data_IF_997839394483
#
_entry.id   IF_997839394483
#
_cell.length_a   1.000
_cell.length_b   1.000
_cell.length_c   1.000
_cell.angle_alpha   90.00
_cell.angle_beta   90.00
_cell.angle_gamma   90.00
#
_symmetry.space_group_name_H-M   'P 1'
#
loop_
_entity.id
_entity.type
_entity.pdbx_description
1 polymer ?
#
# COMPACT_ATOMS: atom_id res chain seq x y z
N UNK A 1 -11.25 -18.87 -9.95
CA UNK A 1 -12.13 -18.05 -9.62
C UNK A 1 -13.04 -18.29 -10.92
N UNK A 2 -14.48 -18.36 -10.52
CA UNK A 2 -15.25 -18.30 -12.19
C UNK A 2 -15.65 -16.58 -12.27
N UNK A 3 -15.65 -16.18 -13.85
CA UNK A 3 -16.16 -14.53 -13.80
C UNK A 3 -17.67 -14.55 -13.11
N UNK A 4 -17.68 -13.99 -13.08
CA UNK A 4 -18.98 -13.65 -12.04
C UNK A 4 -20.25 -13.37 -13.31
N UNK A 5 -21.44 -13.74 -13.48
CA UNK A 5 -22.23 -13.64 -14.45
C UNK A 5 -23.29 -12.54 -13.92
N UNK A 6 -23.72 -12.66 -12.10
CA UNK A 6 -24.57 -11.15 -11.85
C UNK A 6 -23.71 -10.61 -11.15
N UNK A 7 -24.46 -9.36 -10.38
CA UNK A 7 -24.41 -8.29 -9.77
C UNK A 7 -24.17 -9.24 -8.40
N UNK A 8 -24.96 -10.13 -7.51
CA UNK A 8 -24.78 -10.52 -6.24
C UNK A 8 -23.37 -11.05 -6.47
N UNK A 9 -22.64 -12.07 -7.52
CA UNK A 9 -21.45 -13.05 -7.75
C UNK A 9 -20.53 -11.87 -7.73
N UNK A 10 -20.41 -10.70 -8.41
CA UNK A 10 -19.86 -9.62 -8.36
C UNK A 10 -19.76 -8.82 -7.28
N UNK A 11 -20.85 -8.83 -6.26
CA UNK A 11 -20.42 -8.56 -4.34
C UNK A 11 -19.75 -9.06 -3.92
N UNK A 12 -20.06 -11.01 -3.71
CA UNK A 12 -19.51 -11.65 -3.22
C UNK A 12 -18.14 -11.98 -3.68
N UNK A 13 -17.61 -11.38 -4.70
CA UNK A 13 -16.24 -11.46 -5.85
C UNK A 13 -15.46 -10.46 -4.92
N UNK A 14 -16.11 -9.06 -4.71
CA UNK A 14 -15.68 -8.11 -3.66
C UNK A 14 -15.45 -7.81 -2.36
N UNK A 15 -16.34 -9.07 -1.73
CA UNK A 15 -16.23 -9.38 -0.53
C UNK A 15 -14.49 -9.81 -0.24
N UNK A 16 -14.32 -11.17 -1.31
CA UNK A 16 -12.71 -11.81 -1.16
C UNK A 16 -11.80 -10.94 -1.22
N UNK A 17 -12.25 -9.79 -2.32
CA UNK A 17 -11.09 -8.70 -2.33
C UNK A 17 -10.92 -8.19 -1.87
N UNK A 18 -11.56 -7.86 -1.23
CA UNK A 18 -11.78 -6.89 0.15
C UNK A 18 -11.13 -7.33 1.54
N UNK A 19 -10.92 -8.69 1.79
CA UNK A 19 -10.42 -9.54 2.53
C UNK A 19 -8.97 -9.62 2.31
N UNK A 20 -8.90 -9.25 1.12
CA UNK A 20 -6.68 -9.74 0.55
C UNK A 20 -6.78 -8.41 0.80
N UNK A 21 -7.14 -7.14 0.31
CA UNK A 21 -7.05 -5.98 0.34
C UNK A 21 -5.29 -5.91 0.38
N UNK A 22 -5.41 -5.58 1.30
CA UNK A 22 -3.71 -5.49 1.97
C UNK A 22 -2.41 -5.68 1.13
N UNK A 23 -2.60 -6.87 0.74
CA UNK A 23 -1.94 -7.35 -0.63
C UNK A 23 -2.05 -7.40 -1.95
N UNK A 24 -3.09 -6.37 -2.13
CA UNK A 24 -2.84 -5.47 -3.79
C UNK A 24 -2.91 -4.48 -3.52
N UNK A 25 -1.49 -4.20 -4.58
CA UNK A 25 -1.30 -2.87 -4.94
C UNK A 25 -2.02 -2.11 -5.76
N UNK A 26 -2.54 -0.74 -5.37
CA UNK A 26 -3.56 0.08 -6.32
C UNK A 26 -4.79 -0.30 -6.35
N UNK A 27 -5.06 -1.77 -5.70
CA UNK A 27 -6.71 -1.88 -6.00
C UNK A 27 -7.79 -1.08 -6.57
N UNK A 28 -7.92 -0.11 -5.62
CA UNK A 28 -9.21 0.89 -6.35
C UNK A 28 -9.38 1.08 -7.84
N UNK A 29 -8.02 1.74 -8.51
CA UNK A 29 -8.01 1.83 -9.98
C UNK A 29 -7.93 0.76 -10.65
N UNK A 30 -7.27 -0.73 -10.20
CA UNK A 30 -7.66 -1.82 -10.77
C UNK A 30 -9.66 -2.37 -10.82
N UNK A 31 -9.55 -1.90 -9.64
CA UNK A 31 -11.43 -2.35 -9.35
C UNK A 31 -12.21 -1.22 -10.06
N UNK A 32 -11.78 -0.01 -10.17
CA UNK A 32 -12.62 0.68 -11.00
C UNK A 32 -13.75 0.48 -12.05
N UNK A 33 -13.35 -0.46 -12.83
CA UNK A 33 -14.52 -1.13 -14.46
C UNK A 33 -15.03 -1.36 -13.81
N UNK A 34 -14.84 -2.46 -12.60
CA UNK A 34 -16.10 -3.33 -11.45
C UNK A 34 -16.89 -2.58 -11.48
N UNK A 35 -16.23 -1.41 -10.63
CA UNK A 35 -17.38 -0.71 -9.52
C UNK A 35 -18.30 0.49 -10.40
N UNK A 36 -18.15 0.47 -11.96
CA UNK A 36 -18.99 1.11 -12.73
C UNK A 36 -19.98 0.22 -12.69
N UNK A 37 -20.08 -0.95 -12.88
CA UNK A 37 -21.37 -2.01 -13.03
C UNK A 37 -22.07 -2.23 -11.85
N UNK A 38 -21.74 -2.01 -10.34
CA UNK A 38 -22.40 -1.58 -9.42
C UNK A 38 -23.23 -0.60 -9.13
N UNK A 39 -23.39 0.42 -10.33
CA UNK A 39 -24.04 1.75 -10.19
C UNK A 39 -25.64 1.48 -10.35
N UNK A 40 -26.69 1.89 -9.81
CA UNK A 40 -27.91 2.16 -10.22
C UNK A 40 -27.89 2.32 -11.36
N UNK A 41 -28.76 1.32 -12.17
CA UNK A 41 -29.59 1.51 -13.20
C UNK A 41 -28.26 0.85 -14.14
N UNK A 42 -27.57 0.19 -13.95
CA UNK A 42 -26.38 -0.42 -14.71
C UNK A 42 -26.61 -1.85 -15.13
N UNK A 43 -27.16 -2.10 -16.88
CA UNK A 43 -27.11 -3.34 -17.77
C UNK A 43 -26.00 -4.15 -17.24
N UNK A 44 -26.48 -5.31 -16.76
CA UNK A 44 -25.25 -6.67 -16.60
C UNK A 44 -24.62 -7.07 -17.58
N UNK A 45 -23.48 -5.86 -18.18
CA UNK A 45 -22.34 -6.07 -19.50
C UNK A 45 -21.50 -6.44 -19.30
N UNK A 46 -20.18 -7.09 -19.04
CA UNK A 46 -19.19 -7.40 -19.33
C UNK A 46 -17.91 -6.70 -20.11
N UNK A 47 -17.71 -5.92 -20.55
CA UNK A 47 -17.23 -5.07 -21.59
C UNK A 47 -15.43 -5.71 -21.55
N UNK A 48 -14.64 -5.50 -21.93
CA UNK A 48 -13.27 -5.93 -22.66
C UNK A 48 -12.43 -5.80 -21.07
N UNK A 49 -12.92 -4.41 -20.53
CA UNK A 49 -12.11 -3.74 -19.98
C UNK A 49 -12.40 -4.13 -18.45
N UNK A 50 -13.46 -4.15 -17.95
CA UNK A 50 -13.90 -5.26 -17.16
C UNK A 50 -13.74 -6.56 -17.13
N UNK A 51 -13.53 -6.99 -17.88
CA UNK A 51 -13.52 -8.54 -18.12
C UNK A 51 -11.34 -8.31 -17.87
N UNK A 52 -10.63 -7.63 -18.19
CA UNK A 52 -9.12 -7.13 -18.24
C UNK A 52 -8.80 -7.10 -16.30
N UNK A 53 -10.07 -6.34 -16.08
CA UNK A 53 -9.62 -5.95 -14.56
C UNK A 53 -10.20 -6.87 -13.70
N UNK A 54 -10.63 -7.69 -13.65
CA UNK A 54 -11.33 -8.90 -13.29
C UNK A 54 -10.11 -10.13 -13.15
N UNK A 55 -9.65 -10.35 -14.48
CA UNK A 55 -8.48 -11.38 -14.62
C UNK A 55 -7.09 -10.69 -14.13
N UNK A 56 -7.05 -9.40 -14.05
CA UNK A 56 -5.91 -8.90 -13.15
C UNK A 56 -6.17 -8.79 -11.57
N UNK A 57 -7.41 -8.69 -11.08
CA UNK A 57 -7.30 -9.03 -9.38
C UNK A 57 -7.23 -10.08 -9.40
N UNK A 58 -7.93 -11.04 -10.29
CA UNK A 58 -7.68 -12.48 -9.52
C UNK A 58 -6.06 -13.40 -10.15
N UNK A 59 -5.19 -12.46 -10.68
CA UNK A 59 -3.96 -12.74 -10.86
C UNK A 59 -3.46 -12.37 -9.85
N UNK A 60 -3.56 -11.32 -9.01
CA UNK A 60 -2.83 -10.66 -7.53
C UNK A 60 -3.34 -11.62 -6.63
N UNK A 61 -4.58 -12.14 -6.66
CA UNK A 61 -5.36 -12.82 -5.55
C UNK A 61 -4.39 -14.71 -5.60
N UNK A 62 -4.00 -15.01 -6.74
CA UNK A 62 -3.39 -16.14 -6.89
C UNK A 62 -2.13 -15.68 -6.91
N UNK A 63 -1.56 -14.91 -6.72
CA UNK A 63 0.23 -14.58 -6.80
C UNK A 63 0.07 -13.18 -5.91
N UNK A 64 -0.37 -13.29 -4.23
CA UNK A 64 -0.57 -12.41 -4.14
C UNK A 64 1.49 -11.98 -3.68
N UNK A 65 1.99 -10.23 -3.59
CA UNK A 65 3.15 -10.53 -3.19
C UNK A 65 2.87 -10.89 -1.74
N UNK A 66 4.44 -10.90 -1.31
CA UNK A 66 4.64 -11.30 0.41
C UNK A 66 5.06 -10.22 1.10
N UNK A 67 3.76 -9.70 1.77
CA UNK A 67 4.39 -8.99 2.81
C UNK A 67 4.90 -9.61 3.98
N UNK A 68 5.73 -8.62 4.89
CA UNK A 68 6.37 -8.43 5.40
C UNK A 68 5.79 -8.58 6.94
N UNK A 69 6.41 -9.01 8.38
CA UNK A 69 5.98 -8.63 9.27
C UNK A 69 6.38 -7.45 10.14
N UNK A 70 5.46 -6.71 10.22
CA UNK A 70 5.70 -5.77 10.97
C UNK A 70 6.93 -5.73 12.42
N UNK A 71 7.65 -5.08 12.57
CA UNK A 71 8.86 -4.93 13.64
C UNK A 71 8.46 -3.47 14.07
N UNK A 72 8.63 -3.29 15.27
CA UNK A 72 7.77 -2.37 15.95
C UNK A 72 9.37 -1.09 16.08
N UNK A 73 10.22 -1.97 16.08
CA UNK A 73 11.79 -1.66 16.69
C UNK A 73 12.39 -0.75 15.72
N UNK A 74 11.29 -1.08 14.08
CA UNK A 74 12.11 -0.54 12.70
C UNK A 74 11.89 0.80 12.50
N UNK A 75 12.39 1.34 11.82
CA UNK A 75 11.73 2.46 10.93
C UNK A 75 10.77 2.02 9.52
N UNK A 76 9.87 2.98 9.99
CA UNK A 76 8.60 2.75 9.11
C UNK A 76 8.57 3.96 7.91
N UNK A 77 8.18 3.34 6.70
CA UNK A 77 8.21 4.02 5.46
C UNK A 77 6.87 4.39 5.03
N UNK A 78 6.29 5.33 4.77
CA UNK A 78 4.82 5.28 4.00
C UNK A 78 5.35 5.85 2.37
N UNK A 79 4.98 5.32 1.65
CA UNK A 79 5.07 5.61 0.29
C UNK A 79 3.56 5.97 -0.14
N UNK A 80 3.12 7.19 -0.95
CA UNK A 80 1.98 7.84 -1.62
C UNK A 80 2.38 7.84 -3.01
N UNK A 81 1.85 7.09 -3.91
CA UNK A 81 1.84 6.94 -4.72
C UNK A 81 0.28 7.71 -5.43
N UNK A 82 0.32 8.71 -6.07
CA UNK A 82 -0.50 9.99 -6.20
C UNK A 82 -0.99 9.88 -7.23
N UNK A 83 -0.84 9.30 -8.59
CA UNK A 83 -1.39 8.89 -9.67
C UNK A 83 -2.28 8.00 -9.48
N UNK A 84 -2.53 7.38 -8.40
CA UNK A 84 -3.51 6.14 -8.35
C UNK A 84 -4.05 5.94 -6.90
N UNK A 85 -3.56 7.02 -6.33
CA UNK A 85 -4.23 7.20 -4.68
C UNK A 85 -4.10 6.08 -3.56
N UNK A 86 -2.70 5.47 -3.95
CA UNK A 86 -2.12 4.07 -3.42
C UNK A 86 -1.35 4.67 -2.86
N UNK A 87 -0.98 3.28 -1.61
CA UNK A 87 -0.01 3.59 -0.40
C UNK A 87 0.13 2.89 -0.15
N UNK A 88 1.91 2.42 0.10
CA UNK A 88 2.35 1.09 1.07
C UNK A 88 2.87 1.74 2.26
N UNK A 89 2.70 0.75 3.15
CA UNK A 89 3.51 0.81 4.35
C UNK A 89 4.51 0.05 4.42
N UNK A 90 5.56 0.10 4.36
CA UNK A 90 6.73 -1.16 4.52
C UNK A 90 7.99 -0.37 5.48
N UNK A 91 8.65 -1.58 5.33
CA UNK A 91 10.09 -1.00 6.23
C UNK A 91 11.56 -2.19 5.66
N UNK A 92 12.55 -1.43 6.15
CA UNK A 92 13.84 -1.83 5.80
C UNK A 92 13.50 -3.05 6.23
N UNK A 93 13.76 -4.14 5.75
CA UNK A 93 14.30 -5.65 6.37
C UNK A 93 15.33 -6.63 5.54
N UNK A 94 16.71 -7.22 6.03
CA UNK A 94 17.54 -7.55 5.34
C UNK A 94 17.98 -6.55 3.69
N UNK A 95 18.11 -5.41 4.75
CA UNK A 95 18.72 -3.82 3.75
C UNK A 95 17.78 -4.11 2.52
N UNK A 96 16.56 -4.38 2.44
CA UNK A 96 15.56 -4.63 1.30
C UNK A 96 14.38 -3.60 1.42
N UNK A 97 13.47 -3.12 0.67
CA UNK A 97 11.93 -2.62 0.59
C UNK A 97 11.23 -4.03 1.17
N UNK A 98 10.73 -3.56 2.36
CA UNK A 98 9.69 -4.96 2.53
C UNK A 98 8.28 -4.77 2.87
N UNK A 99 7.33 -4.53 1.86
CA UNK A 99 5.97 -4.60 2.41
C UNK A 99 5.29 -4.87 3.01
N UNK A 100 4.77 -3.75 3.84
CA UNK A 100 3.98 -4.52 5.29
C UNK A 100 2.11 -4.29 4.63
N UNK A 101 2.14 -3.35 3.97
CA UNK A 101 0.77 -3.47 3.77
C UNK A 101 0.48 -2.41 2.92
N UNK A 102 -0.62 -2.97 2.00
CA UNK A 102 -0.76 -1.67 0.70
C UNK A 102 -2.13 -1.05 1.37
N UNK A 103 -2.53 0.09 0.89
CA UNK A 103 -4.09 0.75 1.03
C UNK A 103 -4.07 1.41 -0.09
N UNK A 104 -5.49 1.22 -1.09
CA UNK A 104 -6.15 1.92 -2.14
C UNK A 104 -7.13 2.77 -1.95
N UNK A 105 -7.83 3.74 -2.14
CA UNK A 105 -8.90 4.38 -2.20
C UNK A 105 -9.51 4.77 -4.08
N UNK A 106 -10.43 4.67 -4.08
CA UNK A 106 -10.97 5.81 -5.45
C UNK A 106 -11.46 7.09 -4.59
N UNK A 107 -11.14 8.39 -5.34
CA UNK A 107 -11.70 9.26 -4.92
C UNK A 107 -12.99 9.81 -4.70
N UNK A 108 -13.95 9.96 -4.01
CA UNK A 108 -15.19 10.64 -4.14
C UNK A 108 -15.69 11.65 -5.01
N UNK A 109 -16.65 12.14 -5.53
CA UNK A 109 -17.33 12.92 -6.59
C UNK A 109 -16.63 14.56 -6.11
N UNK A 110 -16.61 14.69 -5.23
CA UNK A 110 -16.40 16.17 -4.51
C UNK A 110 -14.82 15.84 -4.07
N UNK A 111 -13.63 15.09 -3.87
CA UNK A 111 -12.66 14.79 -4.09
C UNK A 111 -11.98 15.04 -5.52
N UNK A 112 -12.68 14.78 -6.45
CA UNK A 112 -11.65 14.67 -8.00
C UNK A 112 -12.33 16.03 -8.25
N UNK A 113 -13.19 17.39 -7.48
CA UNK A 113 -12.93 18.69 -8.22
C UNK A 113 -11.64 19.20 -7.00
N UNK A 114 -10.68 18.58 -6.45
CA UNK A 114 -10.16 19.40 -5.79
C UNK A 114 -8.69 19.49 -6.46
N UNK A 115 -8.00 20.84 -5.88
CA UNK A 115 -6.88 20.87 -6.46
C UNK A 115 -6.12 19.81 -6.90
N UNK A 116 -4.91 19.84 -7.47
CA UNK A 116 -3.95 18.85 -7.64
C UNK A 116 -3.22 18.76 -6.43
N UNK A 117 -2.98 19.53 -5.70
CA UNK A 117 -1.65 19.91 -4.78
C UNK A 117 -2.82 19.00 -3.70
N UNK A 118 -3.84 19.60 -3.42
CA UNK A 118 -4.67 19.33 -2.38
C UNK A 118 -5.01 17.17 -2.56
N UNK A 119 -5.45 16.88 -3.93
CA UNK A 119 -5.67 15.45 -3.58
C UNK A 119 -4.30 14.76 -3.47
N UNK A 120 -2.90 15.11 -4.09
CA UNK A 120 -1.54 14.68 -3.11
C UNK A 120 -1.58 15.06 -1.47
N UNK A 121 -2.40 15.92 -1.50
CA UNK A 121 -1.54 16.25 0.10
C UNK A 121 -2.98 15.00 0.73
N UNK A 122 -4.23 15.10 0.12
CA UNK A 122 -5.23 14.04 0.74
C UNK A 122 -5.10 12.53 0.81
N UNK A 123 -3.90 12.05 -0.28
CA UNK A 123 -3.65 11.11 -0.54
C UNK A 123 -2.67 10.33 0.87
N UNK A 124 -2.13 10.93 1.14
CA UNK A 124 -0.98 11.51 2.42
C UNK A 124 -1.82 11.50 3.44
N UNK A 125 -2.49 12.08 3.95
CA UNK A 125 -3.27 12.25 4.94
C UNK A 125 -4.02 10.83 5.34
N UNK A 126 -4.78 10.12 4.37
CA UNK A 126 -5.86 9.06 3.96
C UNK A 126 -4.90 7.82 4.30
N UNK A 127 -3.73 7.47 4.17
CA UNK A 127 -2.72 6.64 4.03
C UNK A 127 -2.71 7.03 4.83
N UNK A 128 -1.96 7.59 6.16
CA UNK A 128 -1.23 7.53 7.57
C UNK A 128 -2.99 7.58 8.28
N UNK A 129 -3.85 7.98 7.90
CA UNK A 129 -4.93 7.43 8.75
C UNK A 129 -5.30 5.71 8.47
N UNK A 130 -4.80 5.11 7.47
CA UNK A 130 -5.33 4.04 7.10
C UNK A 130 -4.35 3.14 7.75
N UNK A 131 -2.95 3.48 7.54
CA UNK A 131 -2.12 3.01 8.91
C UNK A 131 -1.76 2.79 10.34
N UNK A 132 -2.99 3.69 10.94
CA UNK A 132 -2.92 4.77 12.20
C UNK A 132 -2.33 3.75 13.03
N UNK A 133 -2.76 1.86 13.44
CA UNK A 133 -2.24 1.32 14.74
C UNK A 133 -0.53 0.96 14.28
N UNK A 134 -0.03 1.39 12.89
CA UNK A 134 1.08 0.92 12.51
C UNK A 134 2.11 2.13 12.88
N UNK A 135 1.79 3.35 12.95
CA UNK A 135 2.66 4.59 13.00
C UNK A 135 1.91 5.71 13.95
N UNK A 136 1.31 4.82 14.90
CA UNK A 136 0.72 5.81 16.19
C UNK A 136 1.81 5.84 17.25
N UNK A 137 2.22 6.59 17.86
CA UNK A 137 3.26 6.77 18.94
C UNK A 137 4.80 6.39 18.20
N UNK A 138 5.37 6.39 16.53
CA UNK A 138 6.84 6.40 15.71
C UNK A 138 6.83 7.45 15.24
N UNK A 139 7.72 8.17 14.99
CA UNK A 139 8.37 8.68 13.75
C UNK A 139 8.53 7.99 12.20
N UNK A 140 6.98 7.94 11.13
CA UNK A 140 6.73 7.69 9.91
C UNK A 140 7.49 8.60 9.02
N UNK A 141 8.12 8.03 8.43
CA UNK A 141 9.30 8.35 7.39
C UNK A 141 7.93 8.74 5.87
N UNK A 142 7.48 9.74 5.74
CA UNK A 142 6.42 9.89 4.21
C UNK A 142 7.51 9.90 3.02
N UNK A 143 7.38 9.55 2.06
CA UNK A 143 8.04 9.71 0.97
C UNK A 143 6.87 10.04 -0.39
N UNK A 144 7.07 10.99 -1.06
CA UNK A 144 6.37 11.39 -1.87
C UNK A 144 7.10 12.09 -2.91
N UNK A 145 6.43 11.56 -4.42
CA UNK A 145 6.87 12.25 -5.74
C UNK A 145 6.43 13.56 -6.03
N UNK A 146 6.00 14.56 -4.99
CA UNK A 146 5.48 15.89 -5.11
C UNK A 146 6.47 16.95 -4.37
N UNK A 147 7.51 17.68 -4.77
CA UNK A 147 8.60 18.49 -3.79
C UNK A 147 7.50 19.60 -3.10
N UNK A 148 6.37 19.95 -3.37
CA UNK A 148 5.45 21.03 -3.04
C UNK A 148 4.91 20.25 -1.37
N UNK A 149 5.13 19.41 -1.54
CA UNK A 149 4.25 18.41 0.04
C UNK A 149 5.25 18.54 1.12
N UNK A 150 6.81 18.73 0.79
CA UNK A 150 7.51 19.08 2.35
C UNK A 150 7.45 20.26 2.77
N UNK A 151 7.28 21.42 2.49
CA UNK A 151 7.16 23.11 3.01
C UNK A 151 5.84 22.55 3.42
N UNK A 152 4.82 21.89 2.82
CA UNK A 152 3.41 22.07 3.42
C UNK A 152 3.12 21.57 4.69
N UNK A 153 3.88 20.02 4.79
CA UNK A 153 3.82 19.39 6.01
C UNK A 153 4.80 19.76 6.84
N UNK A 154 6.22 20.41 6.27
CA UNK A 154 7.15 20.42 7.36
C UNK A 154 7.17 22.05 7.87
N UNK A 155 7.59 22.92 6.74
CA UNK A 155 7.52 24.36 7.01
C UNK A 155 6.43 25.28 6.97
N UNK A 156 5.45 24.97 6.45
CA UNK A 156 4.21 26.48 6.33
C UNK A 156 3.39 26.06 7.33
N UNK A 157 3.12 27.15 8.04
CA UNK A 157 2.55 27.68 9.31
C UNK A 157 0.95 27.24 8.83
N UNK A 158 -0.19 26.89 9.64
CA UNK A 158 -1.38 26.29 8.82
C UNK A 158 -2.24 27.97 8.46
N UNK A 159 -2.14 29.52 8.75
CA UNK A 159 -2.63 30.51 8.21
C UNK A 159 -2.22 31.28 6.96
N UNK A 160 -0.73 30.13 6.50
CA UNK A 160 -0.43 30.10 5.17
C UNK A 160 -0.98 29.20 4.27
N UNK A 161 -1.79 28.22 4.72
CA UNK A 161 -2.32 27.10 3.96
C UNK A 161 -4.22 27.90 3.66
N UNK A 162 -4.01 26.89 2.24
CA UNK A 162 -6.01 27.31 1.91
C UNK A 162 -6.78 26.43 3.09
N UNK A 163 -8.31 26.88 3.44
CA UNK A 163 -8.61 25.92 4.67
C UNK A 163 -8.64 25.23 4.35
N UNK A 164 -8.78 24.20 3.23
CA UNK A 164 -9.17 22.60 3.03
C UNK A 164 -7.22 22.03 3.36
N UNK A 165 -6.51 22.44 2.90
CA UNK A 165 -4.87 21.91 3.53
C UNK A 165 -4.67 21.96 5.34
N UNK A 166 -5.37 23.85 5.61
CA UNK A 166 -5.18 23.48 6.91
C UNK A 166 -6.00 21.84 7.52
N UNK A 167 -7.53 22.14 7.03
CA UNK A 167 -7.97 20.62 7.88
C UNK A 167 -7.21 19.76 8.08
N UNK A 168 -6.83 19.56 6.88
CA UNK A 168 -5.31 18.07 6.34
C UNK A 168 -4.27 18.13 7.04
N UNK A 169 -3.96 18.96 7.28
CA UNK A 169 -2.37 19.56 8.14
C UNK A 169 -3.02 19.08 9.43
N UNK A 170 -4.38 19.88 10.30
CA UNK A 170 -4.57 19.86 11.59
C UNK A 170 -5.19 18.14 11.93
N UNK A 171 -5.17 16.70 11.09
CA UNK A 171 -5.15 15.81 10.92
C UNK A 171 -4.25 15.41 11.41
N UNK A 172 -3.20 15.72 10.33
CA UNK A 172 -1.85 14.99 10.74
C UNK A 172 -1.16 15.37 12.62
N UNK A 173 -1.34 15.97 12.76
CA UNK A 173 -0.84 16.95 14.07
C UNK A 173 -0.31 15.00 15.25
N UNK A 174 -1.71 14.35 14.90
CA UNK A 174 -1.64 13.54 15.64
C UNK A 174 -0.57 12.34 15.76
N UNK A 175 0.25 12.39 14.65
CA UNK A 175 1.86 12.13 14.31
C UNK A 175 2.98 12.64 14.40
N UNK A 176 4.25 11.74 14.49
CA UNK A 176 4.70 12.07 14.53
C UNK A 176 5.70 11.64 13.08
N UNK A 177 6.54 12.15 12.04
CA UNK A 177 6.58 12.58 10.69
C UNK A 177 7.38 13.19 10.32
N UNK A 178 7.91 12.86 9.03
CA UNK A 178 9.11 13.57 8.24
C UNK A 178 8.93 12.72 7.20
N UNK A 179 8.64 14.27 6.18
CA UNK A 179 8.32 14.20 4.74
C UNK A 179 9.76 14.17 3.92
N UNK A 180 9.66 13.59 3.07
CA UNK A 180 11.27 13.57 1.99
C UNK A 180 10.47 13.31 0.20
N UNK A 181 10.84 14.22 -0.10
CA UNK A 181 10.41 13.94 -1.86
C UNK A 181 11.91 12.83 -2.52
N UNK A 182 10.80 12.00 -2.55
CA UNK A 182 11.38 11.08 -3.85
C UNK A 182 11.26 11.26 -5.42
N UNK A 183 12.08 11.23 -6.54
CA UNK A 183 11.79 11.27 -7.76
C UNK A 183 10.83 10.09 -7.82
N UNK A 184 9.50 10.43 -8.99
CA UNK A 184 8.62 9.03 -9.33
C UNK A 184 9.26 7.56 -9.34
N UNK A 185 10.33 7.85 -10.45
CA UNK A 185 10.86 6.03 -10.97
C UNK A 185 11.39 6.11 -10.28
N UNK A 186 11.97 6.23 -8.73
CA UNK A 186 12.28 5.19 -7.57
C UNK A 186 11.50 5.39 -6.80
N UNK A 187 9.95 5.70 -6.65
CA UNK A 187 9.59 5.79 -5.88
C UNK A 187 8.38 4.21 -6.34
N UNK A 188 8.06 3.99 -7.93
CA UNK A 188 7.80 2.70 -8.32
C UNK A 188 8.64 2.09 -8.59
N UNK A 189 10.07 2.18 -9.09
CA UNK A 189 10.89 1.08 -8.73
C UNK A 189 11.15 0.16 -7.81
N UNK A 190 10.70 0.74 -6.50
CA UNK A 190 10.98 0.35 -5.26
C UNK A 190 10.00 -1.09 -5.04
N UNK A 191 8.28 0.11 -5.09
CA UNK A 191 7.13 -0.85 -5.28
C UNK A 191 7.39 -2.20 -6.51
N UNK A 192 7.84 -2.07 -7.67
CA UNK A 192 8.42 -2.80 -8.56
C UNK A 192 9.83 -4.14 -7.91
N UNK A 193 10.20 -3.89 -7.87
CA UNK A 193 11.29 -4.27 -6.90
C UNK A 193 11.21 -5.20 -5.47
N UNK A 194 9.65 -4.65 -5.18
CA UNK A 194 9.75 -5.37 -4.01
C UNK A 194 8.58 -6.41 -4.68
N UNK A 195 8.09 -6.54 -5.53
CA UNK A 195 7.21 -7.54 -6.24
C UNK A 195 7.76 -8.67 -7.06
N UNK A 196 9.03 -8.18 -7.46
CA UNK A 196 10.57 -9.05 -8.30
C UNK A 196 11.73 -9.13 -7.48
N UNK A 197 11.87 -9.47 -6.16
CA UNK A 197 12.94 -9.65 -5.86
C UNK A 197 14.37 -10.00 -6.65
N UNK A 198 15.10 -9.24 -7.13
CA UNK A 198 16.37 -9.71 -8.15
C UNK A 198 16.84 -11.11 -7.32
N UNK A 199 16.70 -12.24 -7.77
CA UNK A 199 17.39 -13.65 -6.95
C UNK A 199 18.90 -13.03 -6.57
N UNK A 200 19.59 -12.88 -6.00
CA UNK A 200 20.52 -12.17 -5.41
C UNK A 200 22.07 -13.40 -6.15
N UNK A 201 22.88 -12.99 -6.67
CA UNK A 201 24.04 -13.78 -6.63
C UNK A 201 23.89 -14.57 -5.52
N UNK A 202 24.54 -15.90 -5.15
CA UNK A 202 24.69 -16.53 -4.31
C UNK A 202 25.53 -16.10 -3.56
N UNK A 203 25.06 -15.53 -2.10
CA UNK A 203 26.30 -15.09 -1.47
C UNK A 203 26.79 -16.37 -0.47
N UNK A 204 27.76 -17.05 -0.92
CA UNK A 204 28.49 -18.21 -0.34
C UNK A 204 28.29 -17.85 1.30
N UNK A 205 27.81 -17.75 2.25
CA UNK A 205 28.02 -18.10 4.00
C UNK A 205 27.02 -17.74 4.20
N UNK A 206 25.66 -18.75 4.40
CA UNK A 206 25.39 -18.76 6.18
C UNK A 206 25.30 -20.22 5.96
N UNK A 207 25.63 -21.51 5.92
CA UNK A 207 25.26 -22.86 6.50
C UNK A 207 25.83 -23.29 7.34
N UNK A 208 26.45 -22.59 7.95
CA UNK A 208 27.18 -23.04 9.49
C UNK A 208 26.02 -22.97 10.74
N UNK A 209 25.14 -22.26 10.73
CA UNK A 209 24.41 -22.08 11.83
C UNK A 209 23.18 -22.68 11.91
N UNK A 210 22.58 -23.29 10.92
CA UNK A 210 21.38 -24.19 10.94
C UNK A 210 21.78 -26.12 11.60
N UNK A 211 22.70 -25.91 11.71
CA UNK A 211 23.48 -27.52 11.96
C UNK A 211 23.71 -27.70 13.70
N UNK A 212 23.52 -26.53 14.29
CA UNK A 212 23.60 -26.72 15.76
C UNK A 212 22.44 -26.93 16.62
N UNK A 213 21.19 -26.21 15.98
CA UNK A 213 19.77 -26.38 16.44
C UNK A 213 18.84 -27.85 16.43
N UNK A 214 19.31 -28.36 15.20
CA UNK A 214 18.47 -29.89 14.86
C UNK A 214 19.35 -30.98 15.56
N UNK A 215 20.42 -30.86 16.10
CA UNK A 215 21.37 -31.98 17.07
C UNK A 215 21.45 -31.76 18.44
N UNK A 216 20.39 -31.12 19.24
CA UNK A 216 20.60 -31.11 20.57
C UNK A 216 19.84 -31.50 21.14
N UNK A 217 18.49 -32.36 20.55
CA UNK A 217 17.36 -33.05 21.13
C UNK A 217 17.49 -34.47 20.46
N UNK A 218 18.52 -35.35 20.76
CA UNK A 218 18.07 -36.71 20.57
C UNK A 218 19.48 -37.88 21.52
N UNK A 219 19.99 -37.24 22.49
CA UNK A 219 20.94 -38.44 23.04
C UNK A 219 20.31 -38.34 24.70
N UNK A 220 19.47 -38.96 25.30
CA UNK A 220 19.27 -39.16 26.93
C UNK A 220 18.35 -39.86 27.11
N UNK A 221 18.50 -41.25 27.65
CA UNK A 221 18.14 -42.69 27.57
C UNK A 221 17.73 -43.44 26.77
N UNK A 222 17.70 -44.91 26.50
CA UNK A 222 17.88 -46.03 27.39
C UNK A 222 18.54 -47.53 26.16
N UNK A 223 19.16 -48.10 26.76
CA UNK A 223 19.86 -48.68 27.56
C UNK A 223 21.08 -49.27 28.10
#
# INVERSE_FOLDING_TARGET
MSQPTNITELKRFFGIVNFFRKFIPNLADMAEPLHAILKADATWTLDPNQEKAFERIKECLSYPPVLALYDCKKSVYFSADASSYGSMLYQIQDSSKRPITHASKTLSATERGYAQIEKKVLAVVWGCGKFHDYIVGLTANIETDHKPLVPIFMHKALDGLSPRLQRMKLKMMRYLYQVQYIPGKDLVIADALSRNPIKGREVEELTRDYSLYSNGYCHSSSN
#
